data_IF_612295528482
#
_entry.id   IF_612295528482
#
_cell.length_a   1.000
_cell.length_b   1.000
_cell.length_c   1.000
_cell.angle_alpha   90.00
_cell.angle_beta   90.00
_cell.angle_gamma   90.00
#
_symmetry.space_group_name_H-M   'P 1'
#
loop_
_entity.id
_entity.type
_entity.pdbx_description
1 polymer ?
#
# COMPACT_ATOMS: atom_id res chain seq x y z
N UNK A 1 -17.89 -58.50 -4.73
CA UNK A 1 -16.86 -57.52 -4.32
C UNK A 1 -16.08 -56.86 -5.53
N UNK A 2 -16.12 -55.89 -6.17
CA UNK A 2 -15.21 -55.09 -7.14
C UNK A 2 -15.46 -53.68 -6.84
N UNK A 3 -14.05 -53.39 -6.40
CA UNK A 3 -13.68 -52.03 -6.17
C UNK A 3 -13.28 -52.01 -7.52
N UNK A 4 -14.13 -50.84 -8.32
CA UNK A 4 -13.71 -50.32 -9.28
C UNK A 4 -12.70 -48.73 -8.75
N UNK A 5 -11.54 -48.41 -8.42
CA UNK A 5 -10.45 -47.66 -8.25
C UNK A 5 -10.53 -46.70 -9.37
N UNK A 6 -11.69 -45.54 -9.46
CA UNK A 6 -11.59 -44.69 -10.73
C UNK A 6 -10.43 -44.12 -11.32
N UNK A 7 -9.67 -44.17 -11.89
CA UNK A 7 -8.67 -43.66 -12.53
C UNK A 7 -8.78 -42.07 -12.89
N UNK A 8 -8.49 -41.61 -11.27
CA UNK A 8 -8.49 -39.76 -11.37
C UNK A 8 -7.30 -39.50 -12.33
N UNK A 9 -8.01 -39.35 -13.56
CA UNK A 9 -7.47 -38.57 -14.80
C UNK A 9 -5.84 -38.21 -14.35
N UNK A 10 -5.05 -38.37 -15.19
CA UNK A 10 -3.73 -37.53 -15.33
C UNK A 10 -3.83 -36.16 -15.44
N UNK A 11 -5.15 -35.59 -16.31
CA UNK A 11 -5.48 -34.23 -16.13
C UNK A 11 -5.74 -33.16 -14.75
N UNK A 12 -6.53 -34.53 -13.67
CA UNK A 12 -6.30 -33.66 -12.38
C UNK A 12 -5.23 -33.36 -11.81
N UNK A 13 -3.86 -34.11 -11.89
CA UNK A 13 -2.47 -34.12 -11.51
C UNK A 13 -1.80 -32.79 -12.22
N UNK A 14 -2.31 -32.39 -13.83
CA UNK A 14 -1.37 -31.58 -14.31
C UNK A 14 -2.15 -29.96 -13.90
N UNK A 15 -3.41 -30.07 -13.67
CA UNK A 15 -4.25 -28.91 -13.30
C UNK A 15 -4.12 -28.72 -11.79
N UNK A 16 -3.42 -29.53 -10.91
CA UNK A 16 -3.10 -29.56 -9.48
C UNK A 16 -1.85 -28.69 -9.79
N UNK A 17 -0.79 -29.42 -10.22
CA UNK A 17 0.77 -28.87 -10.43
C UNK A 17 0.99 -27.25 -11.15
N UNK A 18 -0.12 -26.85 -12.21
CA UNK A 18 -0.21 -25.65 -12.59
C UNK A 18 -0.54 -24.87 -10.96
N UNK A 19 -2.07 -25.02 -10.73
CA UNK A 19 -2.34 -24.38 -10.06
C UNK A 19 -1.72 -24.40 -8.57
N UNK A 20 -1.01 -24.93 -8.40
CA UNK A 20 -0.37 -24.78 -6.83
C UNK A 20 0.88 -23.45 -7.36
N UNK A 21 1.83 -23.49 -8.16
CA UNK A 21 2.59 -21.87 -7.95
C UNK A 21 1.41 -21.10 -8.49
N UNK A 22 0.75 -20.76 -8.80
CA UNK A 22 -0.10 -19.80 -8.99
C UNK A 22 -1.25 -19.01 -7.86
N UNK A 23 -1.35 -20.11 -7.02
CA UNK A 23 -2.00 -19.63 -5.71
C UNK A 23 -0.42 -19.59 -4.73
N UNK A 24 0.54 -20.12 -4.84
CA UNK A 24 1.71 -20.05 -4.17
C UNK A 24 1.89 -18.47 -4.59
N UNK A 25 2.21 -18.11 -5.50
CA UNK A 25 2.53 -16.78 -6.10
C UNK A 25 1.58 -15.49 -6.08
N UNK A 26 0.93 -15.79 -5.22
CA UNK A 26 -0.48 -14.46 -4.82
C UNK A 26 0.48 -14.10 -4.05
N UNK A 27 1.58 -14.64 -3.23
CA UNK A 27 2.47 -13.83 -2.42
C UNK A 27 3.43 -14.36 -2.21
N UNK A 28 4.39 -13.27 -2.61
CA UNK A 28 5.95 -13.09 -2.76
C UNK A 28 6.06 -13.49 -0.98
N UNK A 29 6.32 -14.58 -1.02
CA UNK A 29 6.89 -14.53 0.73
C UNK A 29 8.24 -14.43 0.28
N UNK A 30 8.69 -12.87 1.17
CA UNK A 30 9.99 -12.74 1.43
C UNK A 30 11.12 -13.19 1.07
N UNK A 31 11.43 -13.42 0.14
CA UNK A 31 12.50 -14.07 -0.41
C UNK A 31 13.66 -13.63 0.32
N UNK A 32 13.94 -13.90 1.50
CA UNK A 32 15.93 -13.65 1.83
C UNK A 32 16.14 -12.66 1.45
N UNK A 33 16.26 -11.56 2.17
CA UNK A 33 17.25 -10.55 1.68
C UNK A 33 18.24 -11.20 2.65
N UNK A 34 19.38 -11.54 2.16
CA UNK A 34 20.64 -11.91 2.46
C UNK A 34 21.77 -10.99 2.50
N UNK A 35 20.94 -10.16 3.26
CA UNK A 35 22.19 -8.82 3.56
C UNK A 35 22.81 -9.48 5.19
N UNK A 36 23.81 -10.36 4.92
CA UNK A 36 24.73 -10.41 5.91
C UNK A 36 25.49 -9.31 6.60
N UNK A 37 25.11 -9.00 7.78
CA UNK A 37 25.30 -8.01 8.71
C UNK A 37 24.46 -7.77 9.85
N UNK A 38 25.34 -8.62 11.21
CA UNK A 38 25.07 -8.26 12.63
C UNK A 38 23.75 -9.09 13.05
N UNK A 39 23.68 -9.97 14.12
CA UNK A 39 23.82 -10.26 15.51
C UNK A 39 23.51 -8.94 16.01
N UNK A 40 22.11 -8.88 16.60
CA UNK A 40 22.10 -7.31 16.94
C UNK A 40 20.06 -7.27 17.04
N UNK A 41 19.55 -7.90 17.71
CA UNK A 41 18.26 -7.75 18.18
C UNK A 41 17.46 -6.57 16.87
N UNK A 42 16.97 -7.95 16.11
CA UNK A 42 15.80 -7.51 15.09
C UNK A 42 14.37 -7.85 15.46
N UNK A 43 14.12 -7.48 16.74
CA UNK A 43 12.69 -7.50 17.09
C UNK A 43 11.64 -6.29 17.07
N UNK A 44 12.19 -5.20 16.32
CA UNK A 44 11.55 -3.84 16.01
C UNK A 44 11.74 -2.65 14.53
N UNK A 45 12.69 -3.80 14.10
CA UNK A 45 12.72 -2.85 12.83
C UNK A 45 11.65 -3.50 11.59
N UNK A 46 10.82 -2.77 10.74
CA UNK A 46 10.10 -2.95 9.51
C UNK A 46 11.00 -2.74 8.69
N UNK A 47 10.82 -3.46 7.44
CA UNK A 47 11.28 -3.03 6.15
C UNK A 47 9.99 -2.99 5.37
N UNK A 48 10.14 -1.90 5.00
CA UNK A 48 8.94 -1.56 3.49
C UNK A 48 9.83 -1.24 2.30
N UNK A 49 8.93 -1.54 1.28
CA UNK A 49 9.40 -1.41 -0.18
C UNK A 49 8.45 -0.28 -0.58
N UNK A 50 8.75 0.26 -1.31
CA UNK A 50 7.92 1.12 -2.28
C UNK A 50 7.70 1.12 -3.15
N UNK A 51 6.21 0.82 -4.07
CA UNK A 51 5.99 0.90 -5.43
C UNK A 51 6.20 2.23 -6.06
N UNK A 52 6.62 3.06 -5.93
CA UNK A 52 7.34 4.36 -6.62
C UNK A 52 8.44 4.95 -5.63
N UNK A 53 9.46 5.14 -6.40
CA UNK A 53 10.81 6.35 -6.01
C UNK A 53 10.15 7.47 -5.38
N UNK A 54 10.58 8.42 -4.16
CA UNK A 54 10.25 9.66 -3.80
C UNK A 54 10.71 10.37 -5.03
N UNK A 55 9.84 11.07 -5.37
CA UNK A 55 10.36 12.29 -6.76
C UNK A 55 11.15 13.65 -5.83
N UNK A 56 10.98 14.16 -5.24
CA UNK A 56 11.02 15.22 -4.07
C UNK A 56 11.70 15.49 -3.06
N UNK A 57 13.02 13.65 -2.65
CA UNK A 57 13.13 13.56 -1.74
C UNK A 57 12.55 13.64 -0.43
N UNK A 58 11.11 12.82 -0.07
CA UNK A 58 10.18 12.42 0.36
C UNK A 58 10.15 14.37 0.95
N UNK A 59 9.66 15.32 0.36
CA UNK A 59 9.10 16.43 0.85
C UNK A 59 7.28 16.94 1.20
N UNK A 60 7.20 17.32 2.86
CA UNK A 60 6.20 17.01 2.94
C UNK A 60 4.53 17.75 2.41
N UNK A 61 5.64 18.93 1.57
CA UNK A 61 4.97 19.62 -0.13
C UNK A 61 4.38 19.08 -1.27
N UNK A 62 4.76 18.20 -1.01
CA UNK A 62 5.02 17.68 -2.61
C UNK A 62 4.33 16.81 -2.72
N UNK A 63 4.29 16.03 -4.13
CA UNK A 63 3.43 14.71 -4.61
C UNK A 63 3.67 13.32 -3.29
N UNK A 64 5.18 13.59 -2.78
CA UNK A 64 5.20 11.92 -1.46
C UNK A 64 4.64 12.50 -0.65
N UNK A 65 3.69 13.53 -0.44
CA UNK A 65 3.43 13.65 1.22
C UNK A 65 2.28 12.61 1.80
N UNK A 66 1.44 11.73 0.92
CA UNK A 66 0.99 10.59 1.34
C UNK A 66 1.66 9.52 1.44
N UNK A 67 3.07 9.19 0.98
CA UNK A 67 4.03 8.03 1.62
C UNK A 67 4.53 8.29 2.52
N UNK A 68 4.79 9.48 2.93
CA UNK A 68 4.91 9.83 4.38
C UNK A 68 4.10 9.56 5.38
N UNK A 69 2.86 10.13 5.01
CA UNK A 69 1.64 9.91 6.19
C UNK A 69 1.66 8.04 6.22
N UNK A 70 1.60 7.62 5.58
CA UNK A 70 1.64 6.21 5.76
C UNK A 70 2.67 5.13 6.17
N UNK A 71 4.10 6.08 6.07
CA UNK A 71 5.06 5.59 6.85
C UNK A 71 5.09 6.02 8.48
N UNK A 72 3.66 6.93 8.53
CA UNK A 72 3.97 7.45 10.13
C UNK A 72 5.26 8.65 10.57
N UNK A 73 5.39 9.57 9.44
CA UNK A 73 6.47 10.37 9.46
C UNK A 73 5.59 11.46 9.95
N UNK A 74 4.66 11.66 8.96
CA UNK A 74 3.90 13.00 9.91
C UNK A 74 2.47 12.51 10.17
N UNK A 75 2.04 13.79 10.40
CA UNK A 75 0.58 13.57 11.14
C UNK A 75 -0.13 14.70 10.45
N UNK A 76 -1.36 14.31 9.64
CA UNK A 76 -2.57 15.39 9.86
C UNK A 76 -3.38 15.90 10.08
N UNK A 77 -4.20 17.09 10.21
CA UNK A 77 -4.96 17.32 10.95
C UNK A 77 -6.12 16.12 11.17
N UNK A 78 -6.01 15.72 10.26
CA UNK A 78 -7.28 14.43 10.12
C UNK A 78 -6.59 13.17 10.05
N UNK A 79 -7.38 12.08 10.36
CA UNK A 79 -7.15 10.81 9.44
C UNK A 79 -8.14 10.29 8.72
N UNK A 80 -7.79 8.90 8.23
CA UNK A 80 -8.79 8.45 7.73
C UNK A 80 -9.14 7.16 8.25
N UNK A 81 -10.62 6.97 9.43
CA UNK A 81 -11.25 5.89 9.47
C UNK A 81 -11.30 4.41 9.02
N UNK A 82 -11.60 3.28 9.35
CA UNK A 82 -11.39 1.85 8.54
C UNK A 82 -12.68 1.92 7.28
N UNK A 83 -13.67 3.10 7.32
CA UNK A 83 -14.54 3.46 6.40
C UNK A 83 -13.96 4.06 5.75
N UNK A 84 -12.72 4.84 5.75
CA UNK A 84 -12.15 6.08 5.12
C UNK A 84 -12.93 6.95 5.21
N UNK A 85 -13.40 7.71 6.27
CA UNK A 85 -13.93 8.58 6.36
C UNK A 85 -13.11 9.75 7.32
N UNK A 86 -13.45 10.89 7.11
CA UNK A 86 -12.50 11.62 7.87
C UNK A 86 -12.77 11.99 9.43
N UNK A 87 -11.16 11.32 10.04
CA UNK A 87 -11.96 11.41 11.58
C UNK A 87 -11.01 12.48 12.38
N UNK A 88 -11.02 12.79 13.26
CA UNK A 88 -10.27 13.96 14.09
C UNK A 88 -8.51 12.98 14.05
N UNK A 89 -7.59 13.78 13.98
CA UNK A 89 -6.33 13.54 14.36
C UNK A 89 -5.97 14.37 15.21
N UNK A 90 -4.49 15.57 15.01
CA UNK A 90 -3.55 16.88 15.40
C UNK A 90 -5.04 17.61 15.72
N UNK A 91 -6.23 17.94 14.73
CA UNK A 91 -7.35 18.64 14.69
C UNK A 91 -8.26 18.01 15.66
N UNK A 92 -8.42 18.55 16.98
CA UNK A 92 -9.63 18.28 18.03
C UNK A 92 -11.45 17.85 17.39
N UNK A 93 -11.60 19.19 15.98
CA UNK A 93 -12.43 19.70 15.32
C UNK A 93 -12.41 20.46 14.60
N UNK A 94 -13.47 20.80 13.39
CA UNK A 94 -13.44 21.49 12.09
C UNK A 94 -14.70 21.78 12.27
N UNK A 95 -14.86 23.24 11.72
CA UNK A 95 -16.53 23.78 11.24
C UNK A 95 -16.19 24.59 9.81
N UNK A 96 -16.58 23.74 8.77
CA UNK A 96 -16.87 24.63 7.52
C UNK A 96 -17.97 25.82 7.35
N UNK A 97 -17.77 27.04 8.03
CA UNK A 97 -19.01 28.21 7.82
C UNK A 97 -19.34 28.24 7.12
N UNK A 98 -19.08 28.51 5.54
CA UNK A 98 -19.52 28.37 4.39
C UNK A 98 -18.95 27.79 3.27
N UNK A 99 -19.65 27.09 1.89
CA UNK A 99 -19.39 26.39 1.00
C UNK A 99 -18.95 27.70 -0.06
N UNK A 100 -17.10 27.98 0.16
CA UNK A 100 -16.75 28.73 -0.70
C UNK A 100 -17.25 28.60 -2.12
N UNK A 101 -17.86 29.23 -2.97
CA UNK A 101 -17.72 29.03 -4.15
C UNK A 101 -16.34 29.26 -5.28
N UNK A 102 -15.41 28.26 -5.60
CA UNK A 102 -14.46 28.25 -6.82
C UNK A 102 -14.93 29.05 -7.78
N UNK A 103 -14.29 30.18 -8.52
CA UNK A 103 -14.29 30.25 -8.96
C UNK A 103 -13.96 29.52 -10.42
N UNK A 104 -14.00 29.60 -11.29
CA UNK A 104 -13.30 28.99 -12.49
C UNK A 104 -11.81 28.96 -12.31
N UNK A 105 -10.88 27.85 -12.36
CA UNK A 105 -9.86 27.48 -12.21
C UNK A 105 -8.66 28.41 -13.34
N UNK A 106 -8.48 29.36 -12.47
CA UNK A 106 -7.33 29.61 -13.20
C UNK A 106 -6.18 29.38 -14.60
N UNK A 107 -6.12 29.06 -16.22
CA UNK A 107 -5.70 28.42 -16.82
C UNK A 107 -4.63 28.54 -16.65
N UNK A 108 -3.43 27.61 -16.44
CA UNK A 108 -2.15 27.14 -16.33
C UNK A 108 -1.49 27.97 -17.19
N UNK A 109 -1.93 28.35 -18.09
CA UNK A 109 -1.27 29.24 -19.32
C UNK A 109 -1.24 30.76 -18.63
N UNK A 110 -1.98 31.19 -17.78
CA UNK A 110 -2.19 32.46 -17.08
C UNK A 110 -1.23 33.09 -16.03
N UNK A 111 0.26 32.15 -15.88
CA UNK A 111 0.80 32.26 -14.69
C UNK A 111 2.43 33.00 -15.15
N UNK A 112 2.63 32.94 -16.33
CA UNK A 112 3.60 33.07 -17.00
C UNK A 112 3.53 34.26 -17.97
N UNK A 113 2.43 35.30 -17.83
CA UNK A 113 2.22 37.01 -18.06
C UNK A 113 2.04 37.44 -17.03
#
# INVERSE_FOLDING_TARGET
MSRTFHAYAPRGVFVALVLTPLLAGCFVSGGQCTGTGAEGGSEGRLRVALARPPVMALSPYSDDATLLGKLSVVEGLTALDKNGAAAPALAKSWNRRCPRRLGPARPASARDA
#
